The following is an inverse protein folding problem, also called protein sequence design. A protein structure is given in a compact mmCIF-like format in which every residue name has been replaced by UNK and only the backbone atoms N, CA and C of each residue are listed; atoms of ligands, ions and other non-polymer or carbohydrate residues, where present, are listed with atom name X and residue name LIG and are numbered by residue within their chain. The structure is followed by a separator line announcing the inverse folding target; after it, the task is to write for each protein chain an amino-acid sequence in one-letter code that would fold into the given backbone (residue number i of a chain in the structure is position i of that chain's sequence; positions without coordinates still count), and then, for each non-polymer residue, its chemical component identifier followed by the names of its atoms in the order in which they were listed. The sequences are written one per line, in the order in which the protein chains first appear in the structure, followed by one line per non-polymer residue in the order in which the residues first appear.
data_IF_270454197476
#
_entry.id   IF_270454197476
#
_cell.length_a   1.000
_cell.length_b   1.000
_cell.length_c   1.000
_cell.angle_alpha   90.00
_cell.angle_beta   90.00
_cell.angle_gamma   90.00
#
_symmetry.space_group_name_H-M   'P 1'
#
loop_
_entity.id
_entity.type
_entity.pdbx_description
1 polymer ?
#
# COMPACT_ATOMS: atom_id res chain seq x y z
N UNK A 1 -4.24 38.42 56.76
CA UNK A 1 -3.09 37.78 55.75
C UNK A 1 -2.94 36.16 55.43
N UNK A 2 -2.92 35.28 56.30
CA UNK A 2 -3.01 33.65 56.86
C UNK A 2 -3.90 33.29 55.53
N UNK A 3 -5.17 33.52 56.03
CA UNK A 3 -6.47 33.03 55.93
C UNK A 3 -6.83 33.44 54.27
N UNK A 4 -6.19 34.48 53.87
CA UNK A 4 -6.55 34.93 52.43
C UNK A 4 -5.43 34.24 51.21
N UNK A 5 -4.11 33.86 52.23
CA UNK A 5 -3.27 33.31 51.54
C UNK A 5 -3.65 31.44 51.17
N UNK A 6 -3.99 31.03 52.05
CA UNK A 6 -4.57 29.65 52.05
C UNK A 6 -6.06 29.42 51.07
N UNK A 7 -7.12 30.99 50.91
CA UNK A 7 -8.12 30.67 50.23
C UNK A 7 -7.52 31.05 48.74
N UNK A 8 -6.38 31.41 48.47
CA UNK A 8 -5.70 31.87 46.74
C UNK A 8 -4.53 30.75 46.44
N UNK A 9 -4.75 29.64 47.71
CA UNK A 9 -3.77 28.27 47.64
C UNK A 9 -4.93 27.53 46.82
N UNK A 10 -6.08 27.59 47.62
CA UNK A 10 -7.06 26.57 47.59
C UNK A 10 -7.99 26.60 45.82
N UNK A 11 -8.29 28.19 45.45
CA UNK A 11 -8.39 28.87 44.44
C UNK A 11 -7.22 28.41 43.19
N UNK A 12 -5.95 28.48 43.26
CA UNK A 12 -4.88 27.91 42.00
C UNK A 12 -5.16 26.92 41.93
N UNK A 13 -5.14 25.61 43.43
CA UNK A 13 -5.27 24.12 43.25
C UNK A 13 -6.27 24.11 42.42
N UNK A 14 -7.34 24.91 41.83
CA UNK A 14 -8.84 24.10 41.41
C UNK A 14 -8.61 24.47 39.77
N UNK A 15 -7.84 25.21 39.02
CA UNK A 15 -7.11 25.41 37.85
C UNK A 15 -6.17 24.85 37.73
N UNK A 16 -5.86 23.00 37.37
CA UNK A 16 -5.74 22.41 36.33
C UNK A 16 -6.42 22.88 35.11
N UNK A 17 -6.04 23.69 34.28
CA UNK A 17 -6.40 23.58 32.95
C UNK A 17 -5.22 22.55 32.17
N UNK A 18 -6.55 21.87 31.71
CA UNK A 18 -6.17 20.76 30.68
C UNK A 18 -5.34 20.98 29.18
N UNK A 19 -4.21 20.36 29.23
CA UNK A 19 -3.27 20.75 28.37
C UNK A 19 -3.90 19.66 26.94
N UNK A 20 -3.32 20.38 25.53
CA UNK A 20 -3.46 19.77 24.55
C UNK A 20 -2.49 19.46 23.33
N UNK A 21 -2.42 18.35 23.33
CA UNK A 21 -1.44 18.30 22.16
C UNK A 21 -2.02 18.41 20.99
N UNK A 22 -1.38 19.05 20.12
CA UNK A 22 -1.16 19.04 18.47
C UNK A 22 -0.17 18.61 17.82
N UNK A 23 -1.21 17.45 16.70
CA UNK A 23 -0.05 16.85 15.79
C UNK A 23 -0.58 17.16 14.56
N UNK A 24 0.32 18.17 13.50
CA UNK A 24 0.44 19.06 12.54
C UNK A 24 -0.12 17.58 11.48
N UNK A 25 -0.88 17.68 10.34
CA UNK A 25 -1.21 17.17 9.20
C UNK A 25 -0.82 18.17 8.15
N UNK A 26 -0.35 17.92 7.25
CA UNK A 26 -0.12 18.75 6.10
C UNK A 26 -0.47 17.94 4.64
N UNK A 27 -0.77 18.43 4.04
CA UNK A 27 -1.13 17.58 2.13
C UNK A 27 -1.26 18.64 1.49
N UNK A 28 -0.58 18.85 0.13
CA UNK A 28 -0.89 19.60 -0.68
C UNK A 28 -1.85 18.78 -1.45
N UNK A 29 -3.20 19.87 -1.73
CA UNK A 29 -3.93 18.93 -2.33
C UNK A 29 -4.37 19.92 -4.18
N UNK A 30 -4.08 19.63 -4.78
CA UNK A 30 -4.40 19.70 -5.90
C UNK A 30 -5.39 19.63 -7.33
N UNK A 31 -6.41 18.57 -6.69
CA UNK A 31 -7.38 18.14 -6.83
C UNK A 31 -8.68 18.94 -6.54
N UNK A 32 -8.95 19.05 -5.48
CA UNK A 32 -9.40 19.27 -4.14
C UNK A 32 -10.80 18.63 -4.10
N UNK A 33 -10.01 16.91 -4.11
CA UNK A 33 -10.63 15.68 -3.99
C UNK A 33 -9.80 15.57 -2.85
N UNK A 34 -10.63 15.05 -1.62
CA UNK A 34 -9.94 14.89 -0.29
C UNK A 34 -9.09 13.20 -0.67
N UNK A 35 -7.83 13.45 0.54
CA UNK A 35 -6.81 12.66 0.41
C UNK A 35 -7.18 11.58 1.79
N UNK A 36 -7.40 10.57 1.60
CA UNK A 36 -7.04 9.29 2.60
C UNK A 36 -5.92 9.41 3.07
N UNK A 37 -6.28 9.20 4.64
CA UNK A 37 -4.85 9.12 5.46
C UNK A 37 -5.24 7.67 6.49
N UNK A 38 -4.00 7.27 6.56
CA UNK A 38 -3.96 5.97 7.50
C UNK A 38 -2.79 6.16 8.21
N UNK A 39 -3.18 6.26 9.81
CA UNK A 39 -1.70 6.75 10.95
C UNK A 39 -1.97 5.16 11.90
N UNK A 40 -0.61 4.97 12.01
CA UNK A 40 -0.87 3.70 13.40
C UNK A 40 -1.05 4.55 14.92
N UNK A 41 -1.72 4.04 15.36
CA UNK A 41 -1.73 4.47 17.07
C UNK A 41 -0.66 4.56 17.93
N UNK A 42 0.13 3.73 17.47
CA UNK A 42 1.47 3.92 17.85
C UNK A 42 2.38 4.84 17.26
N UNK A 43 2.56 5.34 16.44
CA UNK A 43 2.91 6.49 16.08
C UNK A 43 1.95 8.05 16.42
N UNK A 44 0.57 7.86 15.94
CA UNK A 44 0.16 9.03 16.96
C UNK A 44 0.83 9.32 18.52
N UNK A 45 1.10 7.88 19.74
CA UNK A 45 1.42 8.09 20.97
C UNK A 45 2.44 8.42 20.96
N UNK A 46 3.81 8.36 19.75
CA UNK A 46 5.23 8.73 19.85
C UNK A 46 5.10 10.22 19.30
N UNK A 47 4.00 10.73 18.36
CA UNK A 47 3.83 12.07 18.32
C UNK A 47 3.57 12.80 19.72
N UNK A 48 2.45 12.42 20.20
CA UNK A 48 1.80 12.95 21.53
C UNK A 48 2.53 13.16 22.45
N UNK A 49 3.84 11.88 22.76
CA UNK A 49 4.70 11.77 24.11
C UNK A 49 4.57 10.66 25.03
N UNK A 50 5.19 9.79 25.32
CA UNK A 50 4.40 8.71 25.90
C UNK A 50 4.45 9.40 27.65
N UNK A 51 5.05 10.50 27.81
CA UNK A 51 4.69 10.93 29.03
C UNK A 51 3.29 11.91 29.19
N UNK A 52 2.57 11.81 28.26
CA UNK A 52 1.40 12.61 28.21
C UNK A 52 0.48 11.75 28.46
N UNK A 53 -0.57 12.12 29.70
CA UNK A 53 -1.73 11.27 30.09
C UNK A 53 -2.57 11.39 29.24
N UNK A 54 -2.22 10.70 28.15
CA UNK A 54 -3.70 11.37 27.07
C UNK A 54 -4.92 10.79 27.17
N UNK A 55 -5.97 11.04 27.19
CA UNK A 55 -7.32 11.08 26.83
C UNK A 55 -7.84 10.68 25.80
N UNK A 56 -8.04 9.31 25.06
CA UNK A 56 -7.93 9.07 23.93
C UNK A 56 -9.57 9.48 23.14
N UNK A 57 -10.21 9.34 24.41
CA UNK A 57 -11.64 10.01 23.88
C UNK A 57 -11.74 11.10 23.59
N UNK A 58 -10.99 11.93 23.95
CA UNK A 58 -11.00 13.27 23.57
C UNK A 58 -9.83 13.73 22.21
N UNK A 59 -9.67 12.81 21.33
CA UNK A 59 -8.67 12.62 20.13
C UNK A 59 -9.69 13.56 19.21
N UNK A 60 -9.59 14.49 18.63
CA UNK A 60 -10.32 15.05 17.30
C UNK A 60 -9.29 15.15 16.14
N UNK A 61 -10.11 14.69 14.71
CA UNK A 61 -9.32 15.46 13.87
C UNK A 61 -9.76 17.08 12.96
N UNK A 62 -8.97 18.18 13.31
CA UNK A 62 -9.44 19.63 12.52
C UNK A 62 -8.63 19.77 11.59
N UNK A 63 -9.89 20.51 10.97
CA UNK A 63 -9.31 21.14 9.41
C UNK A 63 -9.94 22.69 9.72
N UNK A 64 -9.30 23.84 9.05
CA UNK A 64 -9.45 24.73 9.09
C UNK A 64 -11.05 25.27 10.38
N UNK A 65 -10.38 24.93 11.57
CA UNK A 65 -10.91 24.96 12.69
C UNK A 65 -12.76 23.98 13.09
N UNK A 66 -12.82 23.60 11.70
CA UNK A 66 -14.28 22.79 12.34
C UNK A 66 -13.29 21.12 12.53
N UNK A 67 -14.38 20.28 12.98
CA UNK A 67 -13.85 18.84 13.30
C UNK A 67 -14.28 18.53 11.99
N UNK A 68 -13.34 16.86 11.87
CA UNK A 68 -13.91 16.02 10.34
C UNK A 68 -14.17 14.58 11.24
N UNK A 69 -15.24 13.79 10.91
CA UNK A 69 -14.98 12.74 11.05
C UNK A 69 -13.86 11.64 10.84
N UNK A 70 -13.55 10.65 11.83
CA UNK A 70 -12.56 10.07 11.54
C UNK A 70 -12.69 8.91 12.06
N UNK A 71 -12.27 7.82 12.02
CA UNK A 71 -12.21 6.46 12.43
C UNK A 71 -11.20 5.83 13.17
N UNK A 72 -11.39 4.84 14.47
CA UNK A 72 -10.11 4.01 14.94
C UNK A 72 -10.49 2.97 14.95
N UNK A 73 -9.78 2.00 13.82
CA UNK A 73 -10.57 0.29 13.48
C UNK A 73 -9.25 -0.02 14.59
N UNK A 74 -9.92 -1.09 14.98
CA UNK A 74 -9.37 -2.08 15.56
C UNK A 74 -8.15 -3.25 15.10
N UNK A 75 -7.22 -3.14 14.69
CA UNK A 75 -6.77 -3.84 13.79
C UNK A 75 -6.04 -4.95 14.01
N UNK A 76 -6.07 -5.40 15.51
CA UNK A 76 -5.39 -6.12 15.94
C UNK A 76 -5.71 -6.82 16.77
N UNK A 77 -7.80 -6.75 16.69
CA UNK A 77 -8.72 -7.64 16.74
C UNK A 77 -9.06 -7.72 18.19
N UNK A 78 -8.09 -6.78 19.37
CA UNK A 78 -8.26 -7.35 20.84
C UNK A 78 -9.53 -6.53 21.50
N UNK A 79 -10.24 -5.89 20.70
CA UNK A 79 -11.66 -5.39 21.40
C UNK A 79 -11.44 -4.30 22.21
N UNK A 80 -10.00 -3.49 22.31
CA UNK A 80 -9.87 -2.51 22.80
C UNK A 80 -9.10 -1.23 22.08
N UNK A 81 -8.87 -0.23 22.21
CA UNK A 81 -7.93 0.98 21.70
C UNK A 81 -6.66 0.45 22.01
N UNK A 82 -5.79 0.26 20.97
CA UNK A 82 -4.32 -0.41 21.01
C UNK A 82 -3.47 0.35 20.33
N UNK A 83 -2.01 0.01 20.04
CA UNK A 83 -0.79 0.38 19.46
C UNK A 83 -1.29 -0.08 17.95
N UNK A 84 -1.57 -0.73 18.10
CA UNK A 84 -1.81 -1.67 16.51
C UNK A 84 -2.78 -1.67 16.04
N UNK A 85 -3.58 -0.39 16.20
CA UNK A 85 -4.65 0.28 15.72
C UNK A 85 -4.36 1.26 14.48
N UNK A 86 -5.45 1.38 14.09
CA UNK A 86 -5.56 2.66 12.45
C UNK A 86 -6.28 3.94 12.48
N UNK A 87 -5.77 4.82 12.65
CA UNK A 87 -7.00 6.52 12.65
C UNK A 87 -6.56 6.54 11.52
N UNK A 88 -7.80 6.39 10.41
CA UNK A 88 -8.10 6.78 9.52
C UNK A 88 -8.92 7.85 9.25
N UNK A 89 -8.80 8.89 8.36
CA UNK A 89 -9.83 9.84 8.07
C UNK A 89 -9.55 10.70 7.40
N UNK A 90 -10.55 11.90 6.31
CA UNK A 90 -10.30 12.17 4.89
C UNK A 90 -9.99 14.07 5.20
N UNK A 91 -8.83 14.43 4.29
CA UNK A 91 -8.37 16.02 4.48
C UNK A 91 -8.46 16.46 2.77
N UNK A 92 -8.84 17.76 3.13
CA UNK A 92 -8.15 18.31 1.44
C UNK A 92 -7.55 19.45 1.31
N UNK A 93 -6.53 19.57 2.95
CA UNK A 93 -5.43 20.46 3.33
C UNK A 93 -4.96 20.41 4.41
N UNK A 94 -4.46 21.32 5.18
CA UNK A 94 -3.69 21.13 6.13
C UNK A 94 -4.96 20.93 7.28
N UNK A 95 -4.57 20.19 8.59
CA UNK A 95 -5.31 19.55 9.33
C UNK A 95 -4.55 19.45 10.57
N UNK A 96 -5.00 19.42 11.79
CA UNK A 96 -4.37 19.07 13.35
C UNK A 96 -4.91 17.49 13.52
N UNK A 97 -4.46 17.13 13.97
CA UNK A 97 -5.12 15.65 15.68
C UNK A 97 -4.34 16.46 16.36
N UNK A 98 -5.90 16.91 17.86
CA UNK A 98 -5.59 16.57 18.62
C UNK A 98 -5.79 16.06 19.97
N UNK A 99 -5.36 16.17 20.82
CA UNK A 99 -5.37 15.09 22.08
C UNK A 99 -5.70 15.97 23.52
N UNK A 100 -6.48 16.11 24.23
CA UNK A 100 -6.12 16.73 25.16
C UNK A 100 -5.82 15.35 26.83
N UNK A 101 -5.52 16.14 28.15
CA UNK A 101 -5.54 15.47 29.05
C UNK A 101 -6.63 15.29 30.14
N UNK A 102 -8.04 16.08 29.69
CA UNK A 102 -9.06 15.97 29.96
C UNK A 102 -10.07 15.23 29.73
N UNK A 103 -10.18 14.17 30.58
CA UNK A 103 -11.15 12.94 31.08
C UNK A 103 -12.63 12.93 31.56
N UNK A 104 -12.68 14.63 31.39
CA UNK A 104 -14.41 14.86 30.80
C UNK A 104 -14.53 14.68 29.75
N UNK A 105 -13.98 14.31 29.14
CA UNK A 105 -14.33 14.69 27.06
C UNK A 105 -14.78 13.28 26.45
N UNK A 106 -15.84 13.30 26.15
CA UNK A 106 -16.50 12.39 26.04
C UNK A 106 -15.78 11.73 24.19
N UNK A 107 -15.63 10.41 23.72
CA UNK A 107 -15.44 10.09 22.25
C UNK A 107 -16.95 10.71 21.29
N UNK A 108 -16.53 11.20 20.12
CA UNK A 108 -17.24 11.75 19.07
C UNK A 108 -18.15 10.54 18.54
N UNK A 109 -19.03 11.05 18.00
CA UNK A 109 -20.20 9.83 17.05
C UNK A 109 -20.33 10.35 15.85
N UNK A 110 -19.91 9.96 14.78
CA UNK A 110 -20.23 10.02 13.48
C UNK A 110 -21.31 8.85 12.77
N UNK A 111 -22.03 9.40 11.60
CA UNK A 111 -22.77 8.58 10.78
C UNK A 111 -21.82 7.72 10.15
N UNK A 112 -21.93 6.14 9.33
CA UNK A 112 -21.40 5.72 8.87
C UNK A 112 -21.34 5.94 7.15
N UNK A 113 -20.80 5.83 6.82
CA UNK A 113 -20.65 5.73 5.11
C UNK A 113 -20.93 5.37 4.13
N UNK A 114 -21.05 3.77 4.94
CA UNK A 114 -21.34 2.46 3.85
C UNK A 114 -21.75 1.34 4.97
N UNK A 115 -22.08 0.24 4.16
CA UNK A 115 -22.46 -1.16 4.79
C UNK A 115 -21.15 -1.91 4.62
N UNK A 116 -22.01 -3.12 5.55
CA UNK A 116 -21.17 -4.13 5.35
C UNK A 116 -22.37 -5.45 5.49
N UNK A 117 -22.07 -6.38 4.73
CA UNK A 117 -23.12 -7.44 4.94
C UNK A 117 -22.16 -8.51 4.76
N UNK A 118 -22.77 -9.76 5.55
CA UNK A 118 -21.92 -10.99 5.12
C UNK A 118 -22.93 -12.19 4.91
N UNK A 119 -22.43 -12.48 3.44
CA UNK A 119 -23.11 -13.72 2.56
C UNK A 119 -22.46 -14.79 1.78
N UNK A 120 -22.60 -16.04 2.44
CA UNK A 120 -21.85 -17.05 1.88
C UNK A 120 -20.29 -17.11 2.34
N UNK A 121 -20.26 -16.67 3.88
CA UNK A 121 -18.51 -16.92 4.72
C UNK A 121 -17.84 -15.50 3.80
N UNK A 122 -18.21 -14.74 2.41
CA UNK A 122 -17.82 -13.66 2.08
C UNK A 122 -18.23 -12.27 2.63
N UNK A 123 -17.53 -11.30 2.50
CA UNK A 123 -18.32 -9.64 3.20
C UNK A 123 -18.57 -8.92 1.84
N UNK A 124 -19.90 -8.53 1.63
CA UNK A 124 -19.90 -7.63 0.85
C UNK A 124 -20.34 -6.11 1.57
N UNK A 125 -19.05 -5.45 0.73
CA UNK A 125 -18.76 -3.98 0.84
C UNK A 125 -19.73 -3.11 0.33
N UNK A 126 -20.42 -2.33 0.72
CA UNK A 126 -20.87 -0.74 0.08
C UNK A 126 -20.51 0.65 0.85
N UNK A 127 -19.77 1.43 -0.14
CA UNK A 127 -19.12 2.65 -0.16
C UNK A 127 -19.12 3.11 -0.86
N UNK A 128 -19.61 4.83 -0.91
CA UNK A 128 -19.53 5.40 -1.90
C UNK A 128 -19.98 4.79 -3.05
N UNK A 129 -19.17 5.22 -4.10
CA UNK A 129 -19.35 4.73 -5.42
C UNK A 129 -18.58 2.87 -5.34
N UNK A 130 -18.44 2.24 -4.72
CA UNK A 130 -17.58 1.09 -4.60
C UNK A 130 -18.36 -0.17 -4.12
N UNK A 131 -18.49 -1.03 -4.55
CA UNK A 131 -19.11 -2.19 -4.02
C UNK A 131 -17.73 -3.58 -4.55
N UNK A 132 -17.51 -3.57 -3.54
CA UNK A 132 -16.74 -5.03 -3.24
C UNK A 132 -16.95 -5.83 -2.26
N UNK A 133 -16.23 -7.17 -2.40
CA UNK A 133 -16.17 -8.83 -1.33
C UNK A 133 -15.03 -8.72 -1.18
N UNK A 134 -14.70 -8.49 0.08
CA UNK A 134 -13.47 -9.70 1.20
C UNK A 134 -14.01 -11.12 0.95
N UNK A 135 -12.87 -11.74 0.71
CA UNK A 135 -12.76 -13.52 0.44
C UNK A 135 -12.83 -13.54 2.38
N UNK A 136 -12.76 -15.05 2.46
CA UNK A 136 -12.33 -15.70 3.94
C UNK A 136 -11.04 -15.38 3.96
N UNK A 137 -9.67 -15.22 3.49
CA UNK A 137 -8.39 -14.43 3.75
C UNK A 137 -8.34 -13.05 3.79
N UNK A 138 -9.15 -12.20 3.36
CA UNK A 138 -9.18 -10.73 3.73
C UNK A 138 -8.72 -10.21 2.30
N UNK A 139 -8.72 -11.11 1.41
CA UNK A 139 -8.45 -10.08 0.20
C UNK A 139 -9.65 -9.50 -0.79
N UNK A 140 -9.60 -8.29 -1.12
CA UNK A 140 -10.74 -7.63 -1.13
C UNK A 140 -10.56 -7.49 -3.00
N UNK A 141 -11.97 -7.46 -3.06
CA UNK A 141 -12.10 -7.20 -4.74
C UNK A 141 -12.96 -6.80 -5.21
N UNK A 142 -12.99 -5.59 -6.12
CA UNK A 142 -13.91 -3.98 -6.24
C UNK A 142 -14.53 -5.27 -7.08
N UNK A 143 -15.84 -5.63 -7.28
CA UNK A 143 -16.30 -5.53 -8.43
C UNK A 143 -17.70 -4.86 -9.32
N UNK A 144 -17.84 -3.42 -8.37
CA UNK A 144 -17.98 -2.25 -9.41
C UNK A 144 -17.87 -1.06 -8.84
N UNK A 145 -17.81 0.06 -9.90
CA UNK A 145 -17.67 1.32 -9.33
C UNK A 145 -18.69 1.93 -10.19
N UNK A 146 -19.21 3.10 -9.62
CA UNK A 146 -20.57 4.11 -10.19
C UNK A 146 -21.94 3.00 -11.39
N UNK A 147 -21.55 2.97 -12.35
CA UNK A 147 -22.09 2.25 -13.51
C UNK A 147 -21.59 1.01 -14.11
N UNK A 148 -20.04 1.17 -13.67
CA UNK A 148 -19.47 -0.35 -14.06
C UNK A 148 -19.61 -1.53 -12.72
N UNK A 149 -20.11 -2.11 -13.60
CA UNK A 149 -20.05 -3.86 -13.23
C UNK A 149 -19.16 -4.70 -13.48
N UNK A 150 -18.90 -5.77 -12.65
CA UNK A 150 -17.59 -6.57 -12.68
C UNK A 150 -16.23 -6.23 -12.12
N UNK A 151 -15.23 -7.54 -12.31
CA UNK A 151 -14.09 -7.82 -11.44
C UNK A 151 -13.27 -5.95 -11.74
N UNK A 152 -13.62 -5.06 -10.98
CA UNK A 152 -12.51 -3.64 -11.37
C UNK A 152 -11.27 -4.08 -10.69
N UNK A 153 -10.79 -4.36 -9.96
CA UNK A 153 -9.24 -5.14 -9.17
C UNK A 153 -9.83 -6.08 -8.37
N UNK A 154 -8.94 -7.28 -8.36
CA UNK A 154 -8.64 -8.79 -8.08
C UNK A 154 -7.93 -8.49 -6.61
N UNK A 155 -8.21 -9.13 -5.76
CA UNK A 155 -6.69 -9.74 -5.05
C UNK A 155 -5.84 -8.84 -4.28
N UNK A 156 -6.49 -7.52 -3.94
CA UNK A 156 -5.37 -6.05 -3.70
C UNK A 156 -5.08 -7.19 -2.10
N UNK A 157 -3.58 -6.76 -2.37
CA UNK A 157 -2.61 -7.16 -1.19
C UNK A 157 -2.29 -8.46 -0.98
N UNK A 158 -2.44 -9.57 -1.86
CA UNK A 158 -2.12 -10.77 -2.37
C UNK A 158 -0.81 -10.73 -2.31
N UNK A 159 0.29 -11.90 -1.88
CA UNK A 159 1.59 -12.24 -1.35
C UNK A 159 2.06 -13.03 -2.67
N UNK A 160 2.64 -13.21 -3.51
CA UNK A 160 3.46 -14.28 -4.11
C UNK A 160 4.78 -14.38 -3.53
N UNK A 161 4.68 -15.45 -2.91
CA UNK A 161 6.09 -15.87 -2.18
C UNK A 161 6.77 -17.07 -2.82
N UNK A 162 8.10 -17.49 -2.71
CA UNK A 162 9.06 -17.87 -3.21
C UNK A 162 10.71 -18.69 -2.52
N UNK A 163 10.51 -19.65 -2.05
CA UNK A 163 11.92 -19.78 -1.26
C UNK A 163 12.05 -21.16 -1.37
N UNK A 164 13.06 -21.24 0.26
CA UNK A 164 13.57 -22.66 0.36
C UNK A 164 13.04 -23.02 1.70
N UNK A 165 11.89 -24.14 1.55
CA UNK A 165 11.22 -24.63 2.29
C UNK A 165 11.96 -25.87 3.76
N UNK A 166 12.17 -25.43 5.10
CA UNK A 166 13.26 -26.15 5.66
C UNK A 166 14.55 -26.04 5.60
N UNK A 167 14.86 -24.76 4.97
CA UNK A 167 16.45 -24.95 4.94
C UNK A 167 17.06 -24.84 7.04
N UNK A 168 18.85 -25.33 6.09
CA UNK A 168 19.21 -25.27 7.68
C UNK A 168 20.74 -24.58 6.81
N UNK A 169 20.19 -23.87 5.76
CA UNK A 169 21.58 -23.15 5.56
C UNK A 169 22.50 -22.54 6.92
N UNK A 170 21.70 -21.84 7.36
CA UNK A 170 22.44 -21.73 8.78
C UNK A 170 23.12 -22.06 9.65
N UNK A 171 23.07 -23.48 9.64
CA UNK A 171 23.78 -24.40 10.20
C UNK A 171 24.77 -25.68 10.01
N UNK A 172 24.34 -25.30 8.31
CA UNK A 172 25.28 -26.77 7.36
C UNK A 172 25.11 -26.28 5.90
N UNK A 173 24.77 -24.94 5.80
CA UNK A 173 24.59 -24.62 4.50
C UNK A 173 23.89 -25.49 3.25
N UNK A 174 23.34 -26.06 4.01
CA UNK A 174 22.00 -26.82 2.65
C UNK A 174 20.61 -26.36 2.65
N UNK A 175 20.39 -26.25 1.79
CA UNK A 175 19.09 -25.16 1.12
C UNK A 175 17.97 -26.93 1.11
N UNK A 176 16.65 -25.81 1.86
CA UNK A 176 15.71 -26.70 1.78
C UNK A 176 14.65 -27.03 0.39
N UNK A 177 13.85 -27.57 0.70
CA UNK A 177 12.82 -27.42 -0.84
C UNK A 177 12.23 -26.36 -1.33
N UNK A 178 12.82 -25.83 -2.60
CA UNK A 178 12.10 -24.93 -3.53
C UNK A 178 10.74 -24.70 -3.27
N UNK A 179 9.64 -23.97 -2.60
CA UNK A 179 8.20 -23.91 -3.25
C UNK A 179 7.91 -22.67 -3.32
N UNK A 180 7.17 -22.29 -3.88
CA UNK A 180 6.17 -21.30 -4.89
C UNK A 180 4.84 -21.51 -3.91
N UNK A 181 4.42 -20.25 -3.55
CA UNK A 181 3.03 -20.13 -2.94
C UNK A 181 2.17 -18.47 -3.10
N UNK A 182 0.62 -18.59 -3.02
CA UNK A 182 0.15 -17.22 -2.63
C UNK A 182 -0.37 -17.34 -1.31
N UNK A 183 -0.92 -16.01 -1.11
CA UNK A 183 -1.98 -15.82 0.22
C UNK A 183 -3.24 -16.91 -0.06
N UNK A 184 -3.27 -16.86 -0.98
CA UNK A 184 -4.77 -18.11 -1.26
C UNK A 184 -4.26 -19.32 -0.91
N UNK A 185 -2.83 -19.63 -0.28
CA UNK A 185 -2.41 -21.35 -0.07
C UNK A 185 -2.82 -20.98 1.44
N UNK A 186 -2.49 -19.72 2.30
CA UNK A 186 -2.01 -19.64 3.40
C UNK A 186 -3.04 -20.25 4.49
N UNK A 187 -2.70 -20.11 5.71
CA UNK A 187 -3.58 -20.85 6.52
C UNK A 187 -4.49 -19.19 7.53
N UNK A 188 -5.34 -18.96 7.34
CA UNK A 188 -5.92 -18.00 7.75
C UNK A 188 -5.99 -17.95 9.37
N UNK A 189 -5.07 -17.06 10.49
CA UNK A 189 -5.19 -17.02 11.71
C UNK A 189 -6.43 -16.42 12.40
N UNK A 190 -6.51 -15.13 11.43
CA UNK A 190 -7.79 -14.56 11.70
C UNK A 190 -8.22 -13.46 10.52
N UNK A 191 -9.29 -13.10 10.12
CA UNK A 191 -10.44 -12.69 9.33
C UNK A 191 -11.39 -11.90 9.78
N UNK A 192 -11.56 -10.24 9.68
CA UNK A 192 -12.54 -9.92 10.18
C UNK A 192 -12.59 -8.27 9.02
N UNK A 193 -14.05 -7.88 8.71
CA UNK A 193 -14.37 -6.73 8.12
C UNK A 193 -14.85 -6.11 9.39
N UNK A 194 -13.89 -4.66 9.49
CA UNK A 194 -14.67 -3.67 10.67
C UNK A 194 -16.20 -3.28 10.25
N UNK A 195 -16.91 -3.07 11.13
CA UNK A 195 -18.03 -2.08 11.28
C UNK A 195 -17.81 -0.95 10.27
N UNK A 196 -18.91 -0.38 9.69
CA UNK A 196 -18.21 0.88 8.56
C UNK A 196 -18.29 1.88 9.55
N UNK A 197 -17.48 2.60 9.42
CA UNK A 197 -16.93 3.75 10.10
C UNK A 197 -17.13 4.95 9.31
N UNK A 198 -17.07 6.33 9.70
CA UNK A 198 -17.34 7.39 8.92
C UNK A 198 -16.46 7.86 7.40
N UNK A 199 -15.56 7.25 7.98
CA UNK A 199 -14.90 7.64 6.48
C UNK A 199 -14.85 6.17 5.36
N UNK A 200 -14.28 5.27 5.88
CA UNK A 200 -13.93 4.13 5.64
C UNK A 200 -14.43 2.73 6.01
N UNK A 201 -14.16 1.33 5.59
CA UNK A 201 -14.56 0.38 6.11
C UNK A 201 -13.20 -0.67 5.74
N UNK A 202 -12.30 -0.73 6.94
CA UNK A 202 -11.04 -1.62 6.91
C UNK A 202 -11.71 -3.39 7.17
N UNK A 203 -10.93 -3.96 6.52
CA UNK A 203 -10.81 -5.32 6.24
C UNK A 203 -9.40 -5.80 6.76
N UNK A 204 -8.96 -6.75 7.88
CA UNK A 204 -8.12 -7.13 8.62
C UNK A 204 -7.87 -8.58 8.43
N UNK A 205 -6.60 -8.83 7.79
CA UNK A 205 -6.66 -10.32 8.14
C UNK A 205 -5.28 -10.98 8.37
N UNK A 206 -4.93 -11.82 9.01
CA UNK A 206 -3.57 -12.83 9.53
C UNK A 206 -3.31 -13.40 9.08
N UNK A 207 -2.19 -14.26 7.95
CA UNK A 207 -2.37 -15.29 7.66
C UNK A 207 -1.29 -15.56 8.27
N UNK A 208 -0.77 -16.90 8.21
CA UNK A 208 0.61 -17.75 8.28
C UNK A 208 1.17 -18.82 6.92
N UNK A 209 1.69 -18.40 6.49
CA UNK A 209 2.32 -19.31 5.29
C UNK A 209 3.16 -20.42 5.96
N UNK A 210 2.09 -21.57 5.99
CA UNK A 210 2.34 -22.89 6.34
C UNK A 210 3.78 -22.99 6.01
N UNK A 211 3.94 -23.11 4.78
CA UNK A 211 5.03 -23.91 3.87
C UNK A 211 6.31 -23.03 4.47
N UNK A 212 6.55 -21.67 4.69
CA UNK A 212 7.58 -21.01 5.21
C UNK A 212 7.48 -20.75 6.61
N UNK A 213 7.62 -21.78 7.18
CA UNK A 213 7.70 -22.26 8.40
C UNK A 213 8.32 -20.72 9.44
N UNK A 214 7.20 -19.86 10.32
CA UNK A 214 7.24 -18.80 11.36
C UNK A 214 7.05 -17.29 10.69
N UNK A 215 6.53 -17.76 8.83
CA UNK A 215 6.05 -16.41 8.17
C UNK A 215 4.69 -16.25 8.65
N UNK A 216 4.46 -14.88 8.62
CA UNK A 216 2.90 -14.41 9.31
C UNK A 216 3.03 -13.09 8.18
N UNK A 217 2.02 -13.25 7.18
CA UNK A 217 1.52 -12.14 6.79
C UNK A 217 0.37 -11.11 6.84
N UNK A 218 0.39 -9.78 7.81
CA UNK A 218 -0.87 -8.99 8.02
C UNK A 218 -1.28 -8.19 6.79
N UNK A 219 -2.66 -8.06 6.35
CA UNK A 219 -3.19 -7.91 5.48
C UNK A 219 -4.46 -6.78 6.37
N UNK A 220 -3.75 -5.06 5.91
CA UNK A 220 -5.12 -4.10 6.20
C UNK A 220 -5.28 -3.63 5.10
N UNK A 221 -6.52 -3.48 4.89
CA UNK A 221 -6.43 -2.60 3.50
C UNK A 221 -8.43 -2.05 3.78
N UNK A 222 -8.12 -0.26 4.41
CA UNK A 222 -9.15 0.13 4.14
C UNK A 222 -9.59 0.99 2.57
N UNK A 223 -10.93 0.92 2.49
CA UNK A 223 -11.58 1.12 1.47
C UNK A 223 -12.60 2.64 2.24
N UNK A 224 -12.19 3.84 1.31
CA UNK A 224 -12.72 4.97 1.69
C UNK A 224 -13.63 5.24 0.52
N UNK A 225 -14.29 6.36 1.40
CA UNK A 225 -15.73 7.10 0.70
C UNK A 225 -15.44 7.68 -0.47
N UNK A 226 -14.53 7.68 -0.77
CA UNK A 226 -13.53 8.61 -2.36
C UNK A 226 -13.37 7.91 -3.09
N UNK A 227 -13.07 6.77 -3.11
CA UNK A 227 -13.12 5.51 -3.93
C UNK A 227 -11.35 5.08 -3.52
N UNK A 228 -10.76 6.23 -2.73
CA UNK A 228 -9.36 5.63 -3.00
C UNK A 228 -8.87 3.96 -1.56
N UNK A 229 -8.23 3.40 -1.86
CA UNK A 229 -8.00 2.37 -1.28
C UNK A 229 -6.90 2.18 -0.34
N UNK A 230 -6.01 2.20 1.17
CA UNK A 230 -5.46 1.83 1.72
C UNK A 230 -4.89 0.68 1.78
N UNK A 231 -3.76 -0.29 0.67
CA UNK A 231 -3.42 -1.94 1.23
C UNK A 231 -2.17 -1.44 2.33
N UNK A 232 -2.04 -1.78 3.34
CA UNK A 232 -0.78 -2.48 4.01
C UNK A 232 -0.61 -3.74 4.54
N UNK A 233 0.54 -4.18 4.21
CA UNK A 233 0.75 -5.32 4.05
C UNK A 233 1.86 -5.88 4.53
N UNK A 234 2.08 -6.21 6.36
CA UNK A 234 3.04 -6.93 7.07
C UNK A 234 3.67 -8.08 7.03
N UNK A 235 4.92 -8.43 6.97
CA UNK A 235 5.30 -9.50 7.10
C UNK A 235 6.34 -9.73 8.46
N UNK A 236 6.12 -10.34 8.93
CA UNK A 236 6.87 -10.77 10.40
C UNK A 236 7.41 -12.21 10.06
N UNK A 237 8.88 -12.46 10.45
CA UNK A 237 9.54 -13.59 10.61
C UNK A 237 9.82 -13.92 11.84
N UNK A 238 9.29 -14.81 12.33
CA UNK A 238 9.58 -15.07 13.72
C UNK A 238 10.90 -16.54 13.66
N UNK A 239 11.31 -16.60 12.69
CA UNK A 239 12.54 -17.94 12.26
C UNK A 239 12.86 -16.77 11.54
N UNK A 240 14.27 -18.03 11.25
CA UNK A 240 14.65 -17.54 9.76
C UNK A 240 14.08 -18.12 8.71
N UNK A 241 13.94 -17.55 7.42
CA UNK A 241 13.44 -18.26 6.19
C UNK A 241 14.50 -17.50 4.72
N UNK A 242 14.54 -17.99 4.42
CA UNK A 242 15.13 -18.07 2.81
C UNK A 242 14.14 -17.72 1.55
N UNK A 243 13.95 -16.48 1.03
CA UNK A 243 13.15 -16.12 -0.40
C UNK A 243 13.71 -16.04 -1.30
N UNK A 244 13.37 -16.19 -2.58
CA UNK A 244 13.41 -15.65 -3.56
C UNK A 244 12.36 -14.92 -3.94
N UNK A 245 11.63 -14.89 -3.67
CA UNK A 245 10.07 -13.81 -3.72
C UNK A 245 9.40 -13.52 -2.88
N UNK A 246 8.70 -12.96 -2.39
CA UNK A 246 8.45 -11.87 -1.86
C UNK A 246 7.98 -10.40 -2.53
N UNK A 247 6.92 -10.89 -2.92
CA UNK A 247 6.30 -9.45 -3.84
C UNK A 247 4.81 -9.63 -3.40
N UNK A 248 4.27 -8.44 -3.16
CA UNK A 248 2.74 -8.23 -2.72
C UNK A 248 2.24 -7.88 -4.64
N UNK A 249 1.31 -7.77 -4.78
CA UNK A 249 0.17 -8.00 -6.04
C UNK A 249 -1.33 -7.49 -5.52
N UNK A 250 -1.69 -6.73 -6.72
CA UNK A 250 -3.54 -6.76 -7.23
C UNK A 250 -3.26 -7.36 -8.64
N UNK A 251 -4.25 -8.19 -8.71
CA UNK A 251 -4.60 -8.74 -9.73
C UNK A 251 -5.89 -8.73 -10.67
N UNK A 252 -5.66 -8.69 -11.84
CA UNK A 252 -6.98 -8.28 -12.78
C UNK A 252 -7.40 -6.81 -12.65
N UNK A 253 -6.45 -6.09 -12.45
CA UNK A 253 -6.47 -4.58 -12.54
C UNK A 253 -7.38 -4.11 -13.46
N UNK A 254 -8.41 -4.15 -14.38
CA UNK A 254 -9.72 -3.65 -14.90
C UNK A 254 -9.52 -4.37 -15.96
N UNK A 255 -8.50 -5.53 -16.32
CA UNK A 255 -8.57 -6.31 -17.29
C UNK A 255 -9.64 -7.11 -17.78
N UNK A 256 -10.30 -7.65 -16.67
CA UNK A 256 -11.42 -8.61 -16.62
C UNK A 256 -13.00 -8.17 -17.45
N UNK A 257 -13.35 -6.28 -17.20
CA UNK A 257 -14.12 -5.77 -17.59
C UNK A 257 -13.93 -4.73 -18.39
N UNK A 258 -12.78 -4.72 -19.08
CA UNK A 258 -12.70 -4.06 -20.59
C UNK A 258 -11.02 -4.74 -21.00
N UNK A 259 -11.28 -5.12 -22.32
CA UNK A 259 -10.47 -5.44 -23.31
C UNK A 259 -9.48 -4.53 -23.99
N UNK A 260 -10.07 -3.06 -23.80
CA UNK A 260 -9.33 -1.89 -24.21
C UNK A 260 -8.48 -1.08 -23.41
N UNK A 261 -8.06 -1.85 -22.14
CA UNK A 261 -7.45 -1.26 -21.19
C UNK A 261 -6.03 -1.16 -21.55
N UNK A 262 -5.48 0.22 -21.20
CA UNK A 262 -4.01 0.33 -21.13
C UNK A 262 -3.29 0.65 -19.71
N UNK A 263 -2.17 -0.43 -19.92
CA UNK A 263 -1.16 -0.09 -18.89
C UNK A 263 -0.89 1.41 -19.23
N UNK A 264 -0.27 2.21 -18.49
CA UNK A 264 -0.15 3.44 -18.08
C UNK A 264 0.99 3.82 -17.43
N UNK A 265 1.89 4.20 -17.20
CA UNK A 265 3.47 4.38 -16.10
C UNK A 265 4.28 5.34 -16.52
N UNK A 266 5.03 6.06 -15.78
CA UNK A 266 6.40 6.97 -16.05
C UNK A 266 7.01 6.00 -16.53
N UNK A 267 8.27 6.79 -17.18
CA UNK A 267 9.20 6.00 -17.72
C UNK A 267 10.23 5.52 -16.49
N UNK A 268 10.61 4.22 -16.78
CA UNK A 268 11.26 3.68 -15.73
C UNK A 268 12.94 4.33 -15.36
N UNK A 269 13.45 5.07 -14.02
CA UNK A 269 14.47 5.28 -14.13
C UNK A 269 15.96 4.51 -14.36
N UNK A 270 15.14 2.92 -14.13
CA UNK A 270 16.18 1.89 -14.49
C UNK A 270 15.29 0.50 -14.71
N UNK A 271 15.61 0.16 -16.47
CA UNK A 271 15.34 -1.22 -17.14
C UNK A 271 16.29 -1.94 -16.81
N UNK A 272 16.30 -3.30 -16.86
CA UNK A 272 16.82 -4.44 -16.90
C UNK A 272 16.88 -4.47 -18.60
N UNK A 273 15.80 -4.77 -19.17
CA UNK A 273 15.68 -4.64 -20.50
C UNK A 273 16.59 -3.62 -21.25
N UNK A 274 16.64 -2.49 -20.48
CA UNK A 274 17.48 -1.37 -21.17
C UNK A 274 19.02 -1.43 -21.09
N UNK A 275 19.48 -1.86 -20.01
CA UNK A 275 20.75 -2.33 -19.47
C UNK A 275 21.42 -2.96 -20.73
N UNK A 276 20.57 -4.38 -21.20
CA UNK A 276 21.23 -5.23 -21.63
C UNK A 276 20.90 -5.15 -23.14
N UNK A 277 20.02 -4.06 -23.89
CA UNK A 277 20.49 -3.89 -25.00
C UNK A 277 21.78 -2.27 -24.88
N UNK A 278 22.20 -2.18 -23.62
CA UNK A 278 23.04 -0.50 -23.42
C UNK A 278 22.41 0.47 -23.83
N UNK A 279 21.16 0.63 -23.59
CA UNK A 279 20.28 1.47 -23.84
C UNK A 279 19.98 2.41 -23.09
N UNK A 280 18.90 3.15 -22.98
CA UNK A 280 18.17 4.70 -22.29
C UNK A 280 16.98 3.31 -21.82
N UNK A 281 15.91 3.08 -20.56
CA UNK A 281 14.49 2.56 -20.56
C UNK A 281 13.91 3.69 -21.64
N UNK A 282 14.04 5.34 -22.30
CA UNK A 282 13.07 5.90 -22.64
C UNK A 282 13.35 5.72 -24.41
N UNK A 283 14.15 4.92 -24.88
CA UNK A 283 14.95 4.81 -26.41
C UNK A 283 14.05 3.16 -26.09
N UNK A 284 14.31 2.28 -25.13
CA UNK A 284 13.98 0.69 -24.91
C UNK A 284 12.54 0.84 -25.31
N UNK A 285 11.85 1.91 -25.09
CA UNK A 285 10.00 2.41 -24.99
C UNK A 285 9.38 2.61 -26.48
N UNK A 286 10.77 3.81 -26.51
CA UNK A 286 10.34 4.34 -28.15
C UNK A 286 10.21 3.13 -29.33
N UNK A 287 11.22 2.07 -29.13
CA UNK A 287 11.33 1.42 -30.55
C UNK A 287 10.61 0.31 -30.59
N UNK A 288 9.29 0.35 -28.95
CA UNK A 288 7.84 -0.39 -29.25
C UNK A 288 6.85 0.28 -29.68
N UNK A 289 6.93 1.70 -29.50
CA UNK A 289 6.12 2.42 -29.68
C UNK A 289 5.08 2.40 -29.12
N UNK A 290 5.65 2.67 -27.04
CA UNK A 290 4.80 2.37 -26.57
C UNK A 290 5.08 3.86 -25.89
N UNK A 291 5.35 4.92 -26.32
CA UNK A 291 5.30 6.27 -25.44
C UNK A 291 4.62 7.33 -26.05
N UNK A 292 3.68 7.50 -25.08
CA UNK A 292 3.23 8.94 -25.27
C UNK A 292 3.87 10.35 -24.71
N UNK A 293 3.72 11.48 -24.88
CA UNK A 293 4.27 12.44 -24.55
C UNK A 293 2.61 13.29 -23.88
N UNK A 294 3.02 13.74 -23.00
CA UNK A 294 1.95 14.67 -22.06
C UNK A 294 2.61 15.99 -21.70
N UNK A 295 2.34 17.02 -22.61
CA UNK A 295 3.27 18.31 -22.82
C UNK A 295 4.87 17.67 -23.14
N UNK A 296 5.56 17.97 -22.27
CA UNK A 296 7.22 17.48 -22.42
C UNK A 296 7.17 16.40 -21.57
N UNK A 297 6.75 15.76 -21.23
CA UNK A 297 7.11 14.48 -19.98
C UNK A 297 6.66 13.38 -21.20
N UNK A 298 7.68 12.17 -20.96
CA UNK A 298 7.36 10.74 -21.95
C UNK A 298 6.72 9.76 -20.80
N UNK A 299 5.51 9.02 -21.11
CA UNK A 299 5.07 8.22 -20.49
C UNK A 299 4.59 6.88 -20.91
N UNK A 300 5.10 5.82 -20.77
CA UNK A 300 4.90 4.26 -21.28
C UNK A 300 3.56 4.05 -21.37
N UNK A 301 3.07 3.44 -22.26
CA UNK A 301 1.69 3.14 -22.64
C UNK A 301 1.86 2.19 -23.54
N UNK A 302 1.01 1.11 -23.14
CA UNK A 302 0.78 -0.06 -24.17
C UNK A 302 -0.83 -0.97 -23.70
N UNK A 303 -1.28 -1.71 -24.51
CA UNK A 303 -1.79 -2.57 -23.55
C UNK A 303 -2.31 -3.52 -22.89
N UNK A 304 -2.90 -3.50 -22.09
CA UNK A 304 -2.70 -4.26 -20.50
C UNK A 304 -3.30 -5.95 -20.58
N UNK A 305 -4.39 -6.23 -21.53
CA UNK A 305 -4.41 -7.60 -21.76
C UNK A 305 -4.03 -8.27 -22.22
N UNK A 306 -3.10 -7.80 -23.85
CA UNK A 306 -2.24 -8.26 -24.74
C UNK A 306 -0.88 -7.73 -24.69
N UNK A 307 -0.38 -7.73 -23.50
CA UNK A 307 0.31 -6.88 -22.81
C UNK A 307 1.67 -7.22 -24.28
N UNK A 308 2.69 -6.22 -24.01
CA UNK A 308 4.04 -6.30 -25.09
C UNK A 308 5.10 -7.49 -24.72
N UNK A 309 5.45 -8.03 -25.87
CA UNK A 309 6.74 -8.91 -25.96
C UNK A 309 7.65 -8.59 -25.26
N UNK A 310 8.08 -9.07 -24.06
CA UNK A 310 9.40 -9.04 -23.56
C UNK A 310 10.82 -9.29 -24.59
N UNK A 311 11.39 -8.78 -24.03
CA UNK A 311 13.14 -9.46 -24.00
C UNK A 311 13.11 -10.68 -23.78
N UNK A 312 12.72 -11.76 -22.74
CA UNK A 312 12.59 -12.70 -22.84
C UNK A 312 11.75 -13.09 -21.59
N UNK A 313 11.73 -13.74 -21.01
CA UNK A 313 10.44 -14.33 -19.71
C UNK A 313 9.03 -14.21 -19.83
N UNK A 314 8.15 -13.47 -20.95
CA UNK A 314 6.80 -13.41 -20.57
C UNK A 314 6.59 -12.05 -20.02
N UNK A 315 7.32 -11.64 -19.10
CA UNK A 315 7.12 -10.18 -17.97
C UNK A 315 6.94 -8.79 -19.31
N UNK A 316 6.54 -8.08 -19.45
CA UNK A 316 6.54 -7.50 -20.33
C UNK A 316 7.39 -6.27 -19.57
N UNK A 317 7.50 -6.21 -18.34
CA UNK A 317 9.19 -5.66 -17.60
C UNK A 317 8.70 -6.34 -15.95
N UNK A 318 10.21 -6.22 -15.96
CA UNK A 318 10.97 -7.01 -14.97
C UNK A 318 11.65 -6.61 -14.36
N UNK A 319 12.72 -6.91 -13.09
CA UNK A 319 13.56 -5.86 -12.64
C UNK A 319 13.44 -3.94 -13.13
N UNK A 320 12.98 -3.95 -12.97
CA UNK A 320 12.21 -2.40 -13.49
C UNK A 320 12.45 -1.79 -12.36
N UNK A 321 13.01 -0.55 -11.83
CA UNK A 321 12.78 0.43 -10.73
C UNK A 321 11.19 0.42 -10.14
N UNK A 322 11.27 0.60 -9.51
CA UNK A 322 9.63 1.10 -8.73
C UNK A 322 9.55 2.44 -9.43
N UNK A 323 8.12 3.15 -9.85
CA UNK A 323 8.62 4.25 -9.92
C UNK A 323 7.10 5.04 -9.08
N UNK A 324 6.50 6.05 -9.03
CA UNK A 324 5.86 6.51 -8.28
C UNK A 324 4.04 6.23 -8.12
N UNK A 325 4.10 5.40 -9.47
CA UNK A 325 2.32 5.47 -9.69
C UNK A 325 2.95 4.44 -11.37
N UNK A 326 1.45 3.58 -11.11
CA UNK A 326 0.88 3.09 -12.65
C UNK A 326 0.07 2.99 -12.46
N UNK A 327 -0.57 2.84 -14.21
CA UNK A 327 -2.46 2.56 -13.74
C UNK A 327 -2.76 1.74 -14.73
N UNK A 328 -3.95 1.31 -14.90
CA UNK A 328 -4.83 0.76 -15.90
C UNK A 328 -5.39 1.42 -16.55
N UNK A 329 -6.13 1.90 -17.46
CA UNK A 329 -7.15 2.45 -17.82
C UNK A 329 -8.15 1.80 -19.08
N UNK A 330 -8.94 2.42 -19.15
CA UNK A 330 -10.01 2.07 -20.25
C UNK A 330 -10.82 3.00 -21.22
N UNK A 331 -10.80 3.58 -22.09
CA UNK A 331 -11.48 4.77 -22.43
C UNK A 331 -13.06 4.45 -23.09
N UNK A 332 -13.29 2.72 -23.20
CA UNK A 332 -15.02 2.47 -23.56
C UNK A 332 -15.47 2.80 -21.87
N UNK A 333 -14.96 2.38 -21.02
CA UNK A 333 -15.72 2.61 -19.88
C UNK A 333 -15.01 3.98 -19.06
N UNK A 334 -14.43 4.52 -19.57
CA UNK A 334 -13.78 5.85 -18.61
C UNK A 334 -13.36 5.56 -17.45
N UNK A 335 -12.85 4.47 -17.15
CA UNK A 335 -12.60 4.41 -15.86
C UNK A 335 -11.12 4.19 -15.84
N UNK A 336 -10.41 4.07 -14.67
CA UNK A 336 -9.05 3.71 -14.33
C UNK A 336 -8.89 3.08 -12.94
N UNK A 337 -8.06 2.64 -12.58
CA UNK A 337 -7.44 1.91 -11.48
C UNK A 337 -6.00 2.57 -11.52
N UNK A 338 -5.46 3.48 -10.71
CA UNK A 338 -4.11 3.78 -10.35
C UNK A 338 -3.35 3.37 -8.99
N UNK A 339 -2.33 2.23 -8.93
CA UNK A 339 -1.44 2.16 -8.15
C UNK A 339 -0.56 3.62 -7.60
N UNK A 340 -0.03 3.78 -6.62
CA UNK A 340 0.46 4.93 -6.25
C UNK A 340 1.33 4.57 -5.01
N UNK A 341 2.75 4.62 -5.14
CA UNK A 341 3.46 4.71 -4.03
C UNK A 341 3.65 5.54 -3.15
N UNK A 342 3.43 5.74 -1.87
CA UNK A 342 3.58 6.67 -1.13
C UNK A 342 4.83 7.11 -1.01
N UNK A 343 6.11 6.11 -0.91
CA UNK A 343 7.16 6.66 -1.41
C UNK A 343 7.74 5.77 -2.31
N UNK A 344 8.60 6.47 -3.15
CA UNK A 344 9.64 6.14 -4.42
C UNK A 344 10.65 5.33 -3.91
N UNK A 345 11.11 4.20 -4.02
CA UNK A 345 12.46 3.52 -3.61
C UNK A 345 13.52 4.40 -4.34
N UNK A 346 14.79 4.67 -3.69
CA UNK A 346 16.28 4.66 -4.20
C UNK A 346 16.40 3.40 -4.94
N UNK A 347 16.99 4.25 -6.18
CA UNK A 347 17.54 3.21 -7.48
C UNK A 347 18.89 3.03 -7.04
N UNK A 348 19.26 2.29 -5.97
CA UNK A 348 20.79 1.64 -6.09
C UNK A 348 21.67 1.88 -7.57
N UNK A 349 23.19 2.28 -7.30
CA UNK A 349 24.34 2.19 -8.44
C UNK A 349 24.30 0.71 -8.88
N UNK A 350 25.05 -0.10 -7.83
CA UNK A 350 25.23 -1.48 -7.49
C UNK A 350 24.09 -2.41 -8.19
N UNK A 351 24.68 -3.09 -9.22
CA UNK A 351 23.23 -3.67 -10.31
C UNK A 351 23.14 -4.73 -9.35
N UNK A 352 23.79 -5.69 -8.66
CA UNK A 352 23.33 -6.69 -7.87
C UNK A 352 22.49 -5.96 -6.86
N UNK A 353 23.25 -5.32 -6.01
CA UNK A 353 22.05 -4.65 -5.01
C UNK A 353 20.68 -3.91 -5.57
N UNK A 354 20.67 -3.56 -7.06
CA UNK A 354 19.30 -3.30 -7.48
C UNK A 354 18.40 -4.12 -8.18
N UNK A 355 19.11 -4.73 -8.43
CA UNK A 355 18.18 -6.08 -8.74
C UNK A 355 18.01 -7.07 -7.94
N UNK A 356 18.24 -7.14 -7.02
CA UNK A 356 18.44 -7.61 -5.41
C UNK A 356 17.42 -6.81 -4.82
N UNK A 357 16.88 -5.76 -5.05
CA UNK A 357 15.91 -4.87 -4.62
C UNK A 357 14.90 -4.66 -4.92
N UNK A 358 13.96 -4.14 -4.56
CA UNK A 358 12.40 -3.87 -4.68
C UNK A 358 12.52 -3.40 -5.96
N UNK A 359 11.76 -4.21 -7.09
CA UNK A 359 11.49 -4.21 -8.08
C UNK A 359 9.70 -4.28 -8.83
N UNK A 360 9.70 -3.35 -9.48
CA UNK A 360 8.09 -3.70 -10.05
C UNK A 360 8.74 -4.50 -11.44
N UNK A 361 7.20 -5.70 -11.89
CA UNK A 361 6.86 -6.57 -12.40
C UNK A 361 5.69 -6.64 -13.04
N UNK A 362 5.73 -6.82 -14.37
CA UNK A 362 4.23 -6.63 -15.05
C UNK A 362 4.31 -7.91 -16.38
N UNK A 363 3.79 -8.97 -16.01
CA UNK A 363 3.69 -10.63 -16.97
C UNK A 363 2.39 -10.88 -16.47
N UNK A 364 1.40 -10.91 -15.96
CA UNK A 364 -0.01 -11.86 -15.97
C UNK A 364 -0.97 -10.87 -15.44
N UNK A 365 -1.23 -9.82 -15.90
CA UNK A 365 -1.84 -8.57 -16.15
C UNK A 365 -2.13 -8.15 -14.47
N UNK A 366 -1.52 -8.59 -13.54
CA UNK A 366 -1.11 -8.10 -12.29
C UNK A 366 -0.08 -7.09 -11.74
N UNK A 367 -0.12 -5.86 -11.13
CA UNK A 367 0.58 -5.00 -10.48
C UNK A 367 1.62 -5.77 -9.68
N UNK A 368 2.74 -5.84 -9.76
CA UNK A 368 3.33 -7.14 -8.62
C UNK A 368 4.69 -5.86 -8.06
N UNK A 369 5.26 -5.81 -7.31
CA UNK A 369 6.28 -5.09 -6.56
C UNK A 369 6.76 -5.86 -5.55
N UNK A 370 7.77 -6.17 -5.18
CA UNK A 370 8.53 -5.99 -4.36
C UNK A 370 9.82 -7.07 -4.04
N UNK A 371 10.49 -7.57 -3.78
CA UNK A 371 12.00 -9.10 -4.15
C UNK A 371 11.87 -9.81 -4.85
N UNK A 372 12.29 -10.17 -6.00
CA UNK A 372 12.20 -10.96 -6.81
C UNK A 372 13.55 -11.24 -7.19
N UNK A 373 14.18 -12.07 -6.74
CA UNK A 373 15.92 -12.98 -6.59
C UNK A 373 16.48 -13.97 -7.27
N UNK A 374 15.31 -14.09 -8.69
CA UNK A 374 15.84 -14.90 -9.74
C UNK A 374 16.10 -14.45 -10.61
N UNK A 375 17.71 -15.10 -10.52
CA UNK A 375 19.39 -14.44 -11.88
C UNK A 375 19.14 -15.15 -13.21
N UNK A 376 18.21 -14.99 -14.16
CA UNK A 376 17.87 -15.85 -15.08
C UNK A 376 19.62 -15.79 -16.14
N UNK A 377 19.83 -16.56 -16.42
CA UNK A 377 21.25 -16.91 -17.09
C UNK A 377 21.16 -15.91 -18.13
N UNK A 378 20.04 -15.87 -18.65
CA UNK A 378 19.42 -14.74 -20.01
C UNK A 378 19.86 -13.03 -19.27
N UNK A 379 20.72 -13.26 -18.41
CA UNK A 379 21.31 -11.49 -17.91
C UNK A 379 22.82 -11.68 -18.87
N UNK A 380 23.63 -12.68 -18.90
CA UNK A 380 24.83 -12.96 -19.42
C UNK A 380 25.36 -13.23 -20.51
N UNK A 381 23.83 -13.39 -21.63
CA UNK A 381 24.13 -13.64 -22.87
C UNK A 381 24.05 -11.71 -23.02
N UNK A 382 23.75 -11.09 -22.98
CA UNK A 382 24.36 -9.60 -23.33
C UNK A 382 25.80 -8.99 -22.66
N UNK A 383 26.35 -8.44 -23.76
CA UNK A 383 27.76 -8.38 -23.46
C UNK A 383 27.80 -7.07 -22.52
N UNK A 384 26.28 -6.19 -22.63
CA UNK A 384 26.22 -4.77 -21.47
C UNK A 384 26.34 -5.41 -19.99
N UNK A 385 25.55 -6.51 -19.88
CA UNK A 385 25.59 -7.17 -18.90
C UNK A 385 25.58 -8.24 -17.82
N UNK A 386 26.75 -9.10 -19.09
CA UNK A 386 27.98 -10.10 -18.51
C UNK A 386 28.83 -9.73 -17.59
N UNK A 387 28.73 -10.76 -16.46
CA UNK A 387 29.46 -10.85 -15.33
C UNK A 387 29.25 -9.24 -14.14
N UNK A 388 28.38 -8.94 -14.47
CA UNK A 388 27.20 -7.92 -13.65
C UNK A 388 26.86 -8.57 -12.41
N UNK A 389 26.37 -9.65 -12.53
CA UNK A 389 25.64 -10.16 -11.66
C UNK A 389 26.27 -11.88 -11.85
N UNK A 390 26.40 -12.60 -10.44
CA UNK A 390 26.85 -13.79 -10.02
C UNK A 390 25.77 -14.91 -10.95
N UNK A 391 26.35 -15.89 -11.05
CA UNK A 391 25.76 -16.70 -12.02
C UNK A 391 24.88 -18.08 -11.01
N UNK A 392 25.72 -17.53 -9.75
CA UNK A 392 25.01 -18.66 -9.12
C UNK A 392 24.01 -18.09 -7.75
N UNK A 393 22.88 -19.12 -8.07
CA UNK A 393 21.10 -18.55 -7.67
C UNK A 393 21.32 -18.11 -5.72
N UNK A 394 22.55 -18.95 -5.59
CA UNK A 394 22.18 -18.65 -3.71
C UNK A 394 22.92 -17.02 -3.14
N UNK A 395 23.20 -16.92 -4.14
CA UNK A 395 23.89 -15.40 -3.99
C UNK A 395 22.58 -14.23 -3.73
N UNK A 396 21.52 -14.82 -4.45
CA UNK A 396 20.39 -13.98 -4.51
C UNK A 396 19.97 -13.97 -3.42
N UNK A 397 19.52 -15.58 -2.81
CA UNK A 397 18.69 -15.71 -1.54
C UNK A 397 18.85 -14.99 -0.63
N UNK A 398 17.58 -14.45 -0.61
CA UNK A 398 17.09 -13.27 0.45
C UNK A 398 16.85 -13.98 1.68
N UNK A 399 17.46 -13.41 3.13
CA UNK A 399 17.55 -14.11 4.12
C UNK A 399 16.86 -13.58 5.38
N UNK A 400 16.11 -13.83 6.03
CA UNK A 400 15.63 -12.89 7.29
C UNK A 400 15.61 -13.74 8.29
N UNK A 401 16.30 -13.19 9.52
CA UNK A 401 16.36 -13.59 10.60
C UNK A 401 14.99 -13.38 11.38
N UNK A 402 15.09 -14.12 12.43
CA UNK A 402 14.03 -13.81 13.78
C UNK A 402 13.62 -12.35 14.12
N UNK A 403 12.08 -12.04 14.04
CA UNK A 403 11.81 -10.46 14.05
C UNK A 403 11.82 -9.47 13.33
N UNK A 404 12.64 -9.75 12.01
CA UNK A 404 12.56 -9.33 10.83
C UNK A 404 11.16 -8.65 10.12
N UNK A 405 11.34 -7.20 10.21
CA UNK A 405 9.78 -6.59 9.66
C UNK A 405 9.89 -6.70 8.26
N UNK A 406 9.01 -7.09 7.38
CA UNK A 406 8.61 -6.33 5.92
C UNK A 406 7.51 -5.21 5.67
N UNK A 407 7.39 -4.46 5.60
CA UNK A 407 5.91 -3.49 5.07
C UNK A 407 5.95 -3.52 3.88
N UNK A 408 4.95 -3.14 3.34
CA UNK A 408 4.39 -2.08 1.89
C UNK A 408 3.15 -1.79 2.19
N UNK A 409 2.98 -0.56 1.54
CA UNK A 409 2.08 0.03 1.59
C UNK A 409 1.88 0.95 0.16
N UNK A 410 0.70 0.40 -0.30
CA UNK A 410 0.13 0.86 -1.52
C UNK A 410 -1.14 1.63 -1.27
N UNK A 411 -1.40 2.63 -1.97
CA UNK A 411 -2.67 3.57 -2.35
C UNK A 411 -3.34 3.36 -3.46
N UNK A 412 -4.32 2.55 -3.46
CA UNK A 412 -5.06 2.55 -5.23
C UNK A 412 -6.27 3.41 -5.06
N UNK A 413 -5.99 4.13 -6.20
CA UNK A 413 -7.58 5.09 -6.64
C UNK A 413 -8.44 4.34 -7.77
N UNK A 414 -9.25 4.28 -7.76
CA UNK A 414 -10.19 4.22 -8.74
C UNK A 414 -11.18 5.55 -9.07
N UNK A 415 -11.22 6.39 -10.56
CA UNK A 415 -10.89 7.19 -11.11
C UNK A 415 -11.94 7.28 -12.66
N UNK A 416 -12.49 7.99 -12.74
CA UNK A 416 -12.89 8.42 -13.98
C UNK A 416 -12.40 9.68 -15.08
N UNK A 417 -12.09 9.19 -15.98
CA UNK A 417 -11.46 10.05 -16.86
C UNK A 417 -11.94 10.26 -18.13
N UNK A 418 -11.94 11.19 -18.95
CA UNK A 418 -12.50 11.34 -20.60
C UNK A 418 -11.10 10.77 -21.78
N UNK A 419 -10.19 10.54 -21.34
CA UNK A 419 -9.04 10.57 -22.09
C UNK A 419 -7.86 9.80 -21.16
N UNK A 420 -7.24 9.30 -22.07
CA UNK A 420 -5.80 8.55 -21.59
C UNK A 420 -4.68 9.75 -20.94
N UNK A 421 -5.37 10.99 -21.79
CA UNK A 421 -4.00 12.40 -21.34
C UNK A 421 -4.98 12.87 -19.76
N UNK A 422 -6.30 12.84 -19.88
CA UNK A 422 -6.92 12.89 -18.28
C UNK A 422 -6.15 11.85 -17.17
N UNK A 423 -6.51 10.92 -17.58
CA UNK A 423 -5.80 9.51 -16.82
C UNK A 423 -4.32 9.63 -16.55
N UNK A 424 -3.41 10.08 -17.07
CA UNK A 424 -1.88 10.12 -16.84
C UNK A 424 -2.12 11.69 -15.80
N UNK A 425 -2.82 12.57 -16.31
CA UNK A 425 -3.02 13.90 -15.23
C UNK A 425 -3.59 13.43 -13.60
N UNK A 426 -4.75 12.73 -14.04
CA UNK A 426 -5.44 12.47 -12.87
C UNK A 426 -4.18 11.65 -11.66
N UNK A 427 -3.42 10.44 -12.61
CA UNK A 427 -2.62 9.76 -12.01
C UNK A 427 -1.32 10.48 -11.50
N UNK A 428 -0.62 11.22 -11.62
CA UNK A 428 0.00 12.42 -11.34
C UNK A 428 -0.39 13.21 -10.59
N UNK A 429 -1.26 13.89 -10.58
CA UNK A 429 -1.80 14.66 -9.10
C UNK A 429 -1.92 13.87 -8.14
N UNK A 430 -2.78 12.75 -8.17
CA UNK A 430 -3.08 12.28 -6.75
C UNK A 430 -1.67 11.75 -6.29
N UNK A 431 -0.76 11.13 -7.33
CA UNK A 431 0.46 11.04 -6.38
C UNK A 431 0.76 12.23 -6.00
N UNK A 432 1.12 13.20 -6.57
CA UNK A 432 1.69 14.40 -5.60
C UNK A 432 1.25 15.09 -4.31
N UNK A 433 -0.32 14.61 -4.48
CA UNK A 433 -0.86 14.82 -2.97
C UNK A 433 -0.63 13.62 -2.31
N UNK A 434 -0.59 12.40 -2.74
CA UNK A 434 -0.53 11.67 -1.68
C UNK A 434 1.51 11.37 -0.77
N UNK A 435 2.06 12.21 -1.91
CA UNK A 435 3.56 11.94 -1.35
C UNK A 435 3.94 13.52 -0.82
N UNK A 436 3.04 14.28 -0.71
CA UNK A 436 3.06 15.84 -0.22
C UNK A 436 2.67 15.49 1.46
N UNK A 437 2.37 14.33 1.65
CA UNK A 437 1.03 13.68 3.12
C UNK A 437 2.53 14.03 4.15
N UNK A 438 2.13 14.66 5.01
CA UNK A 438 3.44 14.58 6.08
C UNK A 438 2.56 15.00 7.48
N UNK A 439 2.96 14.63 8.90
CA UNK A 439 2.48 13.94 9.68
C UNK A 439 3.23 14.27 11.00
N UNK A 440 3.10 15.28 12.13
CA UNK A 440 4.35 15.44 12.61
C UNK A 440 5.32 16.27 12.56
N UNK A 441 4.97 16.74 11.44
CA UNK A 441 6.44 17.52 10.41
C UNK A 441 6.02 19.29 10.66
#
# INVERSE_FOLDING_TARGET
MKRFLVLFFIVLSVFLVAETVRVPVSVNSFTGEPVAVTIAMSDILDLVGVDFDANWDSLRVVQDGKELPYQIDDADLNGRLSSGDILSFLITGPAEITVSDNFDILPPTYQPVGKVTEEDGQWVIEIGEITAIANNKGLVKVTGFGDVEGTVVDEIGIVRMSGYVGSTYYIDGEFGRHEEKTSGDFAVKEVSVLPAGPVGITVVSTLEAKPFLGVTQKIITTIFSNGDIISHNTFEFATYAELMKLQIMATRVLTDVAEDTVHTLPVFRRLLWADQLNITPLEYWLERNAIVYFGNKPYIVFPAVDSMRPLWWGATYIFASQESWRANYSLSLKLGVAEINPEVPVVVADYEKWMGGLTWVYESREFRDGYFEWMPGEIDVFESTRGYVSSNWEDYVKRFAAGDVVSFKRVYSIFNADSIEDSIEFAELKKSEIQSLKIGE
#
